data_IF_859607320388
#
_entry.id   IF_859607320388
#
_cell.length_a   1.000
_cell.length_b   1.000
_cell.length_c   1.000
_cell.angle_alpha   90.00
_cell.angle_beta   90.00
_cell.angle_gamma   90.00
#
_symmetry.space_group_name_H-M   'P 1'
#
loop_
_entity.id
_entity.type
_entity.pdbx_description
1 polymer ?
#
# COMPACT_ATOMS: atom_id res chain seq x y z
N UNK A 1 -51.57 -55.78 5.65
CA UNK A 1 -51.36 -55.12 6.89
C UNK A 1 -50.73 -53.89 6.56
N UNK A 2 -51.69 -53.08 7.29
CA UNK A 2 -51.15 -51.68 7.19
C UNK A 2 -51.17 -51.11 8.03
N UNK A 3 -50.12 -50.37 8.96
CA UNK A 3 -50.02 -48.99 9.80
C UNK A 3 -49.83 -47.98 9.17
N UNK A 4 -50.05 -46.86 8.92
CA UNK A 4 -50.03 -45.38 9.69
C UNK A 4 -48.78 -44.53 9.32
N UNK A 5 -49.55 -43.51 8.30
CA UNK A 5 -48.75 -42.26 8.49
C UNK A 5 -49.35 -41.33 9.75
N UNK A 6 -48.37 -40.54 10.24
CA UNK A 6 -48.52 -39.82 11.56
C UNK A 6 -48.15 -38.57 10.35
N UNK A 7 -49.07 -37.84 10.30
CA UNK A 7 -49.26 -36.70 10.03
C UNK A 7 -49.35 -35.14 11.03
N UNK A 8 -47.72 -34.72 11.27
CA UNK A 8 -47.54 -34.08 11.94
C UNK A 8 -47.84 -32.38 11.39
N UNK A 9 -48.89 -31.33 11.56
CA UNK A 9 -49.23 -29.86 11.66
C UNK A 9 -48.48 -29.23 12.21
N UNK A 10 -46.77 -28.61 11.81
CA UNK A 10 -46.48 -27.42 12.45
C UNK A 10 -47.17 -26.33 12.18
N UNK A 11 -47.44 -25.63 13.35
CA UNK A 11 -47.88 -23.75 12.75
C UNK A 11 -47.05 -23.24 12.52
N UNK A 12 -47.10 -22.83 11.83
CA UNK A 12 -45.99 -21.30 11.04
C UNK A 12 -46.33 -20.10 11.88
N UNK A 13 -46.10 -19.74 12.96
CA UNK A 13 -46.30 -18.33 13.35
C UNK A 13 -45.76 -17.32 12.23
N UNK A 14 -46.32 -16.60 11.70
CA UNK A 14 -45.80 -15.26 10.80
C UNK A 14 -45.36 -14.14 11.69
N UNK A 15 -44.28 -14.11 12.22
CA UNK A 15 -43.59 -12.74 12.63
C UNK A 15 -43.56 -11.54 11.94
N UNK A 16 -44.44 -10.82 12.23
CA UNK A 16 -44.41 -9.39 11.12
C UNK A 16 -42.80 -8.62 11.43
N UNK A 17 -42.32 -8.79 10.66
CA UNK A 17 -41.16 -8.14 10.47
C UNK A 17 -41.06 -6.64 9.90
N UNK A 18 -40.98 -5.83 11.01
CA UNK A 18 -40.63 -4.82 10.72
C UNK A 18 -39.70 -4.02 9.85
N UNK A 19 -39.53 -2.58 9.26
CA UNK A 19 -38.35 -2.38 8.84
C UNK A 19 -37.34 -2.15 9.48
N UNK A 20 -36.33 -2.97 9.45
CA UNK A 20 -35.46 -2.92 10.24
C UNK A 20 -34.49 -1.57 10.27
N UNK A 21 -33.76 -1.15 10.89
CA UNK A 21 -33.17 0.20 10.83
C UNK A 21 -31.98 -0.16 9.77
N UNK A 22 -32.06 0.74 8.27
CA UNK A 22 -30.88 0.93 7.60
C UNK A 22 -29.36 0.87 8.59
N UNK A 23 -28.86 -0.26 8.39
CA UNK A 23 -27.39 -0.06 9.30
C UNK A 23 -26.28 0.55 8.06
N UNK A 24 -26.34 1.69 8.66
CA UNK A 24 -25.23 2.61 8.20
C UNK A 24 -24.12 1.93 7.39
N UNK A 25 -23.80 1.19 6.34
CA UNK A 25 -22.51 1.00 5.80
C UNK A 25 -21.04 1.54 5.92
N UNK A 26 -20.15 1.52 6.84
CA UNK A 26 -18.91 1.78 7.46
C UNK A 26 -18.42 2.36 6.11
N UNK A 27 -17.65 3.40 5.86
CA UNK A 27 -16.97 3.53 4.56
C UNK A 27 -15.79 2.86 4.90
N UNK A 28 -15.28 2.51 3.50
CA UNK A 28 -14.41 1.63 3.40
C UNK A 28 -13.54 1.79 3.76
N UNK A 29 -12.31 0.90 4.09
CA UNK A 29 -10.80 1.45 4.79
C UNK A 29 -9.80 2.13 3.80
N UNK A 30 -9.70 3.82 3.66
CA UNK A 30 -8.81 3.85 3.03
C UNK A 30 -7.53 3.11 2.46
N UNK A 31 -7.40 2.77 1.49
CA UNK A 31 -6.48 2.18 0.69
C UNK A 31 -5.27 3.12 1.37
N UNK A 32 -4.11 2.53 1.12
CA UNK A 32 -2.77 3.52 2.39
C UNK A 32 -1.87 2.41 2.39
N UNK A 33 -0.78 3.43 1.69
CA UNK A 33 0.26 2.92 1.90
C UNK A 33 1.52 2.37 0.20
N UNK A 34 2.61 1.80 0.55
CA UNK A 34 2.86 1.29 -0.75
C UNK A 34 3.49 -0.45 -0.50
N UNK A 35 3.18 -1.25 -1.44
CA UNK A 35 3.33 -2.27 -0.98
C UNK A 35 4.75 -3.36 -1.58
N UNK A 36 5.91 -3.59 -1.11
CA UNK A 36 6.97 -4.01 -1.98
C UNK A 36 7.01 -5.77 -2.84
N UNK A 37 7.24 -5.97 -4.00
CA UNK A 37 7.05 -7.29 -4.62
C UNK A 37 7.49 -7.75 -5.45
N UNK A 38 8.79 -8.82 -4.63
CA UNK A 38 10.01 -8.91 -5.74
C UNK A 38 9.27 -10.41 -6.86
N UNK A 39 9.32 -9.99 -7.87
CA UNK A 39 9.28 -10.53 -9.16
C UNK A 39 10.59 -11.46 -9.15
N UNK A 40 10.33 -13.04 -8.68
CA UNK A 40 11.44 -14.08 -8.90
C UNK A 40 12.18 -14.00 -7.42
N UNK A 41 12.58 -15.20 -7.44
CA UNK A 41 13.42 -15.79 -6.36
C UNK A 41 14.78 -15.05 -6.01
N UNK A 42 15.20 -14.50 -7.16
CA UNK A 42 16.73 -14.09 -7.34
C UNK A 42 16.49 -12.44 -7.08
N UNK A 43 15.60 -11.93 -6.95
CA UNK A 43 15.42 -10.38 -6.64
C UNK A 43 15.21 -10.26 -4.85
N UNK A 44 14.74 -11.07 -4.38
CA UNK A 44 14.64 -11.52 -2.67
C UNK A 44 15.31 -10.61 -1.67
N UNK A 45 16.82 -10.43 -1.74
CA UNK A 45 17.53 -9.53 -0.84
C UNK A 45 17.23 -8.04 -1.33
N UNK A 46 17.25 -7.69 -2.86
CA UNK A 46 16.95 -6.61 -2.61
C UNK A 46 15.70 -5.61 -2.66
N UNK A 47 14.43 -6.85 -2.98
CA UNK A 47 13.30 -6.56 -2.51
C UNK A 47 13.04 -6.58 -1.05
N UNK A 48 13.48 -6.95 -0.44
CA UNK A 48 13.65 -6.93 1.19
C UNK A 48 14.84 -5.55 1.56
N UNK A 49 15.52 -5.34 0.58
CA UNK A 49 16.50 -3.90 0.95
C UNK A 49 14.96 -2.74 0.83
N UNK A 50 14.89 -2.14 -0.59
CA UNK A 50 14.44 -1.79 -0.33
C UNK A 50 12.59 -1.93 0.57
N UNK A 51 11.90 -2.38 0.16
CA UNK A 51 10.67 -2.79 1.52
C UNK A 51 11.33 -2.36 3.41
N UNK A 52 12.60 -2.48 3.44
CA UNK A 52 12.77 -2.01 5.16
C UNK A 52 13.39 -0.24 4.73
N UNK A 53 14.00 0.31 3.78
CA UNK A 53 13.52 1.70 3.45
C UNK A 53 12.06 2.38 3.17
N UNK A 54 11.00 1.64 2.59
CA UNK A 54 9.93 2.14 2.59
C UNK A 54 9.49 1.98 3.80
N UNK A 55 9.26 0.90 4.44
CA UNK A 55 8.60 0.89 5.36
C UNK A 55 8.92 1.57 6.77
N UNK A 56 10.28 2.42 6.82
CA UNK A 56 10.37 3.52 7.62
C UNK A 56 9.51 4.13 7.84
N UNK A 57 9.25 4.56 6.51
CA UNK A 57 8.06 5.74 5.98
C UNK A 57 6.93 5.47 6.56
N UNK A 58 5.99 6.62 7.67
CA UNK A 58 5.20 6.26 8.65
C UNK A 58 3.55 6.10 7.20
N UNK A 59 4.01 6.95 6.41
CA UNK A 59 2.92 7.34 5.11
C UNK A 59 3.01 6.52 3.93
N UNK A 60 4.09 5.57 3.74
CA UNK A 60 4.46 4.36 2.54
C UNK A 60 4.01 3.23 3.84
N UNK A 61 4.00 2.86 4.57
CA UNK A 61 3.65 2.18 5.53
C UNK A 61 2.55 1.14 5.37
N UNK A 62 2.30 0.07 4.34
CA UNK A 62 1.09 -1.03 4.06
C UNK A 62 0.26 -1.33 5.23
N UNK A 63 -0.57 -1.50 5.68
CA UNK A 63 -1.46 -2.19 6.65
C UNK A 63 -1.21 -3.77 6.38
N UNK A 64 -0.26 -4.18 6.56
CA UNK A 64 0.02 -5.38 6.46
C UNK A 64 0.90 -6.22 7.67
N UNK A 65 0.74 -7.08 8.09
CA UNK A 65 1.84 -7.78 9.08
C UNK A 65 2.90 -7.70 8.48
N UNK A 66 3.93 -8.05 9.14
CA UNK A 66 5.27 -8.26 9.12
C UNK A 66 5.37 -9.56 8.36
N UNK A 67 4.79 -10.61 8.96
CA UNK A 67 5.70 -11.89 7.85
C UNK A 67 4.90 -12.08 6.55
N UNK A 68 3.05 -11.22 6.22
CA UNK A 68 3.33 -11.32 5.07
C UNK A 68 4.43 -10.36 3.89
N UNK A 69 4.20 -9.25 4.57
CA UNK A 69 5.16 -8.13 4.03
C UNK A 69 6.83 -8.99 3.61
N UNK A 70 6.87 -9.63 4.29
CA UNK A 70 8.72 -10.84 4.05
C UNK A 70 8.19 -11.49 3.17
N UNK A 71 7.36 -12.38 2.85
CA UNK A 71 7.01 -13.13 2.28
C UNK A 71 6.88 -12.87 0.35
N UNK A 72 6.17 -11.54 0.33
CA UNK A 72 6.01 -10.54 -0.41
C UNK A 72 7.00 -10.14 -0.87
N UNK A 73 8.07 -9.57 -0.04
CA UNK A 73 9.31 -9.55 -0.51
C UNK A 73 10.39 -10.11 -0.99
N UNK A 74 9.99 -11.18 -0.91
CA UNK A 74 11.26 -12.73 -1.43
C UNK A 74 11.39 -13.66 -0.58
N UNK A 75 10.68 -13.61 0.54
CA UNK A 75 11.23 -14.41 1.76
C UNK A 75 10.18 -15.70 1.39
N UNK A 76 10.68 -17.12 1.54
CA UNK A 76 9.70 -18.20 1.30
C UNK A 76 8.92 -18.50 2.52
N UNK A 77 8.07 -18.93 2.47
CA UNK A 77 6.46 -19.01 3.10
C UNK A 77 7.86 -20.38 4.44
N UNK A 78 7.43 -20.22 6.02
CA UNK A 78 7.57 -21.37 6.72
C UNK A 78 6.86 -22.43 6.26
N UNK A 79 7.15 -23.87 6.16
CA UNK A 79 6.43 -25.20 6.02
C UNK A 79 4.95 -25.76 6.69
N UNK A 80 4.87 -24.70 7.88
CA UNK A 80 3.74 -24.33 9.01
C UNK A 80 3.00 -23.19 8.44
N UNK A 81 3.58 -22.23 7.67
CA UNK A 81 2.56 -21.27 7.68
C UNK A 81 1.42 -21.27 7.36
N UNK A 82 0.62 -20.64 7.75
CA UNK A 82 -1.00 -20.80 7.43
C UNK A 82 -1.04 -20.94 5.72
N UNK A 83 -2.04 -21.56 4.79
CA UNK A 83 -2.20 -21.93 3.56
C UNK A 83 -2.21 -20.62 3.06
N UNK A 84 -2.94 -19.67 3.50
CA UNK A 84 -2.90 -18.58 2.28
C UNK A 84 -1.39 -17.65 2.54
N UNK A 85 -0.86 -17.79 3.34
CA UNK A 85 0.95 -17.46 3.59
C UNK A 85 1.68 -17.62 2.12
N UNK A 86 1.54 -19.73 1.83
CA UNK A 86 1.82 -20.39 0.96
C UNK A 86 1.66 -20.07 -0.33
N UNK A 87 0.23 -20.10 -0.06
CA UNK A 87 -0.33 -19.47 -1.68
C UNK A 87 -0.26 -18.36 -2.30
N UNK A 88 0.35 -17.27 -1.46
CA UNK A 88 1.02 -15.91 -1.81
C UNK A 88 2.22 -16.07 -2.35
N UNK A 89 3.07 -16.94 -1.39
CA UNK A 89 4.36 -16.72 -2.21
C UNK A 89 4.05 -17.38 -3.25
N UNK A 90 3.68 -18.47 -3.58
CA UNK A 90 3.70 -19.26 -5.18
C UNK A 90 3.29 -18.14 -6.17
N UNK A 91 1.82 -17.73 -5.47
CA UNK A 91 1.16 -16.37 -6.65
C UNK A 91 2.45 -15.70 -7.04
N UNK A 92 3.56 -14.89 -6.00
CA UNK A 92 4.38 -14.03 -5.87
C UNK A 92 5.60 -14.48 -7.23
N UNK A 93 5.61 -15.85 -7.01
CA UNK A 93 6.90 -16.73 -7.82
C UNK A 93 6.10 -16.92 -9.05
N UNK A 94 4.63 -17.40 -9.89
CA UNK A 94 4.12 -16.71 -10.91
C UNK A 94 4.05 -15.80 -11.61
N UNK A 95 4.33 -14.92 -10.58
CA UNK A 95 4.87 -13.26 -11.24
C UNK A 95 5.49 -13.26 -12.57
N UNK A 96 4.91 -12.64 -13.72
CA UNK A 96 5.74 -12.53 -14.81
C UNK A 96 7.04 -11.29 -14.34
N UNK A 97 8.19 -11.21 -14.72
CA UNK A 97 9.43 -11.14 -14.65
C UNK A 97 9.22 -9.53 -15.17
N UNK A 98 9.24 -9.79 -16.32
CA UNK A 98 8.95 -8.88 -17.41
C UNK A 98 6.96 -8.10 -17.48
N UNK A 99 7.54 -6.48 -17.25
CA UNK A 99 6.21 -5.55 -17.19
C UNK A 99 5.37 -5.72 -18.30
N UNK A 100 4.09 -6.69 -17.97
CA UNK A 100 3.57 -6.87 -18.95
C UNK A 100 1.79 -6.27 -18.38
N UNK A 101 0.99 -5.83 -19.28
CA UNK A 101 -0.74 -5.44 -18.72
C UNK A 101 -1.07 -6.60 -17.51
N UNK A 102 -0.77 -7.58 -17.93
CA UNK A 102 -1.63 -9.08 -17.41
C UNK A 102 -0.88 -9.02 -15.85
N UNK A 103 0.10 -8.82 -15.74
CA UNK A 103 1.17 -9.05 -14.61
C UNK A 103 0.91 -7.44 -13.86
N UNK A 104 0.46 -6.48 -14.49
CA UNK A 104 0.27 -5.12 -13.81
C UNK A 104 -1.02 -5.93 -12.76
N UNK A 105 -2.14 -6.09 -13.98
CA UNK A 105 -3.66 -6.67 -13.44
C UNK A 105 -3.51 -7.66 -11.80
N UNK A 106 -2.74 -8.64 -12.29
CA UNK A 106 -2.57 -9.51 -11.32
C UNK A 106 -1.91 -8.93 -9.60
N UNK A 107 -0.62 -7.68 -10.09
CA UNK A 107 0.14 -7.47 -8.94
C UNK A 107 -1.03 -6.16 -8.25
N UNK A 108 -2.27 -6.11 -9.29
CA UNK A 108 -3.08 -4.88 -8.60
C UNK A 108 -4.21 -5.47 -7.63
N UNK A 109 -4.13 -6.54 -7.92
CA UNK A 109 -5.48 -7.29 -7.14
C UNK A 109 -4.62 -7.54 -6.11
N UNK A 110 -3.44 -8.16 -5.93
CA UNK A 110 -2.78 -8.29 -4.87
C UNK A 110 -2.76 -7.15 -3.70
N UNK A 111 -2.44 -5.75 -3.94
CA UNK A 111 -2.35 -4.51 -3.47
C UNK A 111 -3.75 -4.53 -3.12
N UNK A 112 -4.81 -4.60 -4.19
CA UNK A 112 -6.48 -4.01 -3.62
C UNK A 112 -7.02 -5.34 -2.42
N UNK A 113 -6.33 -6.17 -2.09
CA UNK A 113 -6.93 -7.51 -1.39
C UNK A 113 -5.66 -6.84 -0.24
N UNK A 114 -5.12 -6.72 -0.06
CA UNK A 114 -4.23 -5.77 0.74
C UNK A 114 -4.30 -4.28 1.37
N UNK A 115 -5.32 -3.85 0.64
CA UNK A 115 -5.38 -2.14 0.98
C UNK A 115 -4.24 -0.94 0.71
N UNK A 116 -3.73 -1.40 -0.24
CA UNK A 116 -2.73 -0.86 -0.88
C UNK A 116 -2.72 0.15 -1.70
N UNK A 117 -1.84 0.89 -1.71
CA UNK A 117 -2.66 2.50 -3.09
C UNK A 117 -1.48 1.98 -4.37
N UNK A 118 -0.50 1.68 -3.58
CA UNK A 118 0.71 1.33 -4.74
C UNK A 118 1.29 -0.12 -4.78
N UNK A 119 2.04 -0.74 -5.73
CA UNK A 119 2.14 -2.00 -5.47
C UNK A 119 4.39 -1.12 -6.23
N UNK A 120 5.25 -1.53 -5.17
CA UNK A 120 6.30 -1.68 -5.93
C UNK A 120 6.94 -3.30 -6.50
N UNK A 121 6.98 -3.43 -7.74
CA UNK A 121 7.33 -4.37 -8.00
C UNK A 121 8.62 -4.33 -8.50
N UNK A 122 9.79 -5.32 -7.89
CA UNK A 122 10.66 -5.24 -7.92
C UNK A 122 11.44 -6.88 -9.08
N UNK A 123 12.18 -6.61 -9.66
CA UNK A 123 12.73 -7.57 -10.66
C UNK A 123 14.11 -7.12 -10.87
N UNK A 124 15.23 -8.18 -11.02
CA UNK A 124 16.27 -8.18 -11.78
C UNK A 124 16.15 -8.12 -13.72
N UNK A 125 17.07 -6.72 -14.09
CA UNK A 125 17.73 -6.69 -15.44
C UNK A 125 18.75 -6.69 -15.60
N UNK A 126 19.21 -8.52 -15.95
CA UNK A 126 20.64 -8.07 -16.01
C UNK A 126 21.34 -8.54 -15.08
N UNK A 127 22.22 -7.82 -13.87
CA UNK A 127 22.47 -8.21 -13.10
C UNK A 127 22.49 -6.40 -12.22
N UNK A 128 20.99 -6.05 -12.79
CA UNK A 128 20.51 -4.66 -11.98
C UNK A 128 19.32 -5.12 -11.34
N UNK A 129 18.80 -4.73 -10.16
CA UNK A 129 17.42 -4.72 -9.43
C UNK A 129 17.15 -3.03 -9.84
N UNK A 130 15.73 -3.16 -10.85
CA UNK A 130 14.75 -2.30 -10.48
C UNK A 130 13.75 -2.65 -10.01
N UNK A 131 13.07 -1.34 -10.05
CA UNK A 131 11.79 -1.20 -9.07
C UNK A 131 11.03 -0.27 -10.00
N UNK A 132 9.52 -0.95 -10.48
CA UNK A 132 8.36 -0.22 -10.84
C UNK A 132 7.10 -0.36 -9.90
N UNK A 133 6.59 0.83 -9.83
CA UNK A 133 5.09 0.86 -9.44
C UNK A 133 4.72 0.79 -10.31
N UNK A 134 3.54 0.36 -9.88
CA UNK A 134 1.86 -0.10 -10.08
C UNK A 134 0.65 0.60 -9.59
N UNK A 135 0.29 1.60 -9.74
CA UNK A 135 -1.07 1.96 -9.32
C UNK A 135 -2.52 0.75 -9.14
N UNK A 136 -2.92 0.70 -7.72
CA UNK A 136 -3.78 -0.61 -7.42
C UNK A 136 -5.08 -0.08 -8.30
N UNK A 137 -5.46 1.40 -8.38
CA UNK A 137 -6.44 1.77 -8.87
C UNK A 137 -6.75 1.12 -10.24
N UNK A 138 -5.98 1.66 -11.39
CA UNK A 138 -5.48 1.34 -12.69
C UNK A 138 -5.33 0.61 -13.16
N UNK A 139 -4.41 -0.83 -12.08
CA UNK A 139 -3.35 -1.97 -12.55
C UNK A 139 -2.45 -1.19 -13.96
N UNK A 140 -1.80 -0.45 -13.68
CA UNK A 140 -1.04 0.02 -14.83
C UNK A 140 0.18 0.50 -14.06
N UNK A 141 1.22 -0.12 -14.98
CA UNK A 141 2.69 0.64 -14.99
C UNK A 141 2.64 2.35 -14.70
N UNK A 142 3.30 3.33 -13.34
CA UNK A 142 3.36 4.26 -13.94
C UNK A 142 5.05 4.34 -14.58
N UNK A 143 5.37 5.34 -15.08
CA UNK A 143 6.44 6.22 -16.42
C UNK A 143 7.31 6.04 -15.30
N UNK A 144 7.60 5.36 -14.04
CA UNK A 144 8.44 5.60 -13.23
C UNK A 144 9.63 4.75 -12.77
N UNK A 145 11.02 4.50 -13.02
CA UNK A 145 11.51 3.58 -13.02
C UNK A 145 12.69 3.88 -11.81
N UNK A 146 12.22 3.24 -10.87
CA UNK A 146 13.83 3.44 -9.87
C UNK A 146 14.78 2.46 -9.63
N UNK A 147 16.12 3.12 -9.82
CA UNK A 147 17.28 2.02 -10.22
C UNK A 147 17.59 1.78 -9.09
N UNK A 148 18.15 0.46 -8.70
CA UNK A 148 19.19 0.72 -7.17
C UNK A 148 20.57 0.67 -7.69
N UNK A 149 20.96 1.73 -6.36
CA UNK A 149 22.66 1.83 -6.89
C UNK A 149 23.65 0.67 -6.08
N UNK A 150 24.78 0.03 -6.55
CA UNK A 150 25.30 -1.10 -6.38
C UNK A 150 26.57 0.01 -5.72
N UNK A 151 26.49 -0.38 -4.60
CA UNK A 151 28.19 0.03 -3.77
C UNK A 151 28.58 -1.37 -3.16
N UNK A 152 30.08 -1.30 -4.17
CA UNK A 152 31.06 -2.30 -3.64
C UNK A 152 31.94 -2.08 -2.48
N UNK A 153 31.32 -3.42 -1.64
CA UNK A 153 31.66 -3.03 -0.04
C UNK A 153 33.67 -3.77 -0.32
N UNK A 154 34.09 -3.81 0.61
CA UNK A 154 35.19 -4.41 1.21
C UNK A 154 35.38 -5.74 0.87
N UNK A 155 36.10 -6.86 -0.06
CA UNK A 155 36.16 -8.18 0.00
C UNK A 155 34.93 -8.31 -0.88
N UNK A 156 34.77 -7.09 -2.08
CA UNK A 156 33.69 -7.78 -3.68
C UNK A 156 32.39 -8.02 -3.26
N UNK A 157 31.99 -7.60 -2.22
CA UNK A 157 30.52 -8.01 -2.14
C UNK A 157 29.80 -6.54 -2.33
N UNK A 158 28.86 -7.58 -3.86
CA UNK A 158 28.25 -6.26 -4.06
C UNK A 158 26.95 -5.84 -3.11
N UNK A 159 26.69 -4.49 -2.32
CA UNK A 159 25.04 -4.36 -2.14
C UNK A 159 24.16 -3.49 -2.76
N UNK A 160 22.93 -3.46 -2.86
CA UNK A 160 22.30 -2.14 -3.54
C UNK A 160 21.32 -1.65 -2.53
N UNK A 161 21.34 -0.20 -2.63
CA UNK A 161 21.10 0.64 -2.00
C UNK A 161 19.99 1.24 -3.03
N UNK A 162 18.75 2.08 -2.61
CA UNK A 162 17.89 2.41 -3.04
C UNK A 162 17.74 3.71 -3.02
N UNK A 163 18.67 4.56 -3.07
CA UNK A 163 18.56 6.27 -3.01
C UNK A 163 17.52 7.01 -3.62
N UNK A 164 16.74 7.87 -2.90
CA UNK A 164 15.46 8.30 -3.06
C UNK A 164 14.71 7.73 -3.30
N UNK A 165 14.41 6.56 -3.33
CA UNK A 165 13.23 5.85 -3.50
C UNK A 165 12.00 6.09 -2.76
N UNK A 166 12.16 6.59 -1.29
CA UNK A 166 11.00 6.90 -0.65
C UNK A 166 10.53 8.27 -0.88
N UNK A 167 11.03 8.91 -1.63
CA UNK A 167 11.04 10.39 -1.97
C UNK A 167 10.03 10.62 -3.50
N UNK A 168 10.46 9.52 -4.20
CA UNK A 168 9.85 9.44 -5.48
C UNK A 168 8.55 8.49 -5.04
N UNK A 169 8.57 7.39 -4.11
CA UNK A 169 7.37 7.13 -3.52
C UNK A 169 5.97 7.93 -3.33
N UNK A 170 6.69 9.21 -2.19
CA UNK A 170 6.08 9.76 -1.74
C UNK A 170 5.04 10.64 -3.06
N UNK A 171 5.53 11.13 -4.22
CA UNK A 171 4.84 11.74 -5.22
C UNK A 171 3.52 11.63 -5.74
N UNK A 172 3.55 10.02 -5.62
CA UNK A 172 2.04 9.38 -5.76
C UNK A 172 0.94 9.69 -4.94
N UNK A 173 1.38 9.37 -3.46
CA UNK A 173 0.59 9.95 -2.64
C UNK A 173 0.02 11.31 -2.05
N UNK A 174 0.34 12.17 -2.79
CA UNK A 174 -0.03 13.58 -3.27
C UNK A 174 -1.03 13.84 -3.64
N UNK A 175 -1.98 14.13 -2.81
CA UNK A 175 -3.72 14.24 -3.71
C UNK A 175 -3.25 15.39 -4.82
N UNK A 176 -3.79 14.68 -6.17
CA UNK A 176 -3.53 15.89 -7.05
C UNK A 176 -4.49 16.96 -6.53
N UNK A 177 -3.93 18.19 -6.67
CA UNK A 177 -4.76 19.00 -6.61
C UNK A 177 -5.75 19.43 -7.34
N UNK A 178 -6.90 19.48 -6.62
CA UNK A 178 -8.06 19.87 -6.89
C UNK A 178 -8.14 21.00 -8.59
N UNK A 179 -8.43 20.74 -9.96
CA UNK A 179 -8.26 21.83 -10.61
C UNK A 179 -8.77 22.91 -10.07
N UNK A 180 -7.69 23.50 -10.12
CA UNK A 180 -8.02 25.21 -9.80
C UNK A 180 -9.12 25.25 -10.92
N UNK A 181 -10.77 26.04 -10.61
CA UNK A 181 -11.84 26.18 -11.15
C UNK A 181 -10.86 27.56 -12.19
N UNK A 182 -11.07 27.61 -13.45
CA UNK A 182 -10.90 28.71 -14.32
C UNK A 182 -10.86 29.90 -13.89
N UNK A 183 -10.13 31.19 -13.07
CA UNK A 183 -10.38 31.65 -12.53
C UNK A 183 -11.46 32.70 -13.96
N UNK A 184 -12.68 32.82 -13.77
CA UNK A 184 -13.20 33.94 -14.60
C UNK A 184 -12.37 34.71 -14.92
N UNK A 185 -12.13 35.38 -16.09
CA UNK A 185 -10.96 36.41 -16.16
C UNK A 185 -11.80 37.63 -15.57
N UNK A 186 -11.72 38.39 -14.71
CA UNK A 186 -11.47 40.05 -15.01
C UNK A 186 -11.35 40.61 -16.22
N UNK A 187 -12.29 41.36 -16.70
CA UNK A 187 -12.29 42.05 -17.87
C UNK A 187 -10.95 43.24 -17.57
N UNK A 188 -9.98 43.09 -18.72
CA UNK A 188 -9.05 43.51 -19.29
C UNK A 188 -9.43 45.21 -18.96
N UNK A 189 -9.52 45.96 -17.90
CA UNK A 189 -9.15 47.39 -18.58
C UNK A 189 -7.85 48.03 -18.48
N UNK A 190 -7.89 48.55 -19.74
CA UNK A 190 -6.59 49.27 -19.82
C UNK A 190 -5.97 49.84 -19.01
N UNK A 191 -4.80 49.62 -18.30
CA UNK A 191 -4.05 50.05 -17.53
C UNK A 191 -2.47 50.99 -18.03
N UNK A 192 -2.87 51.88 -17.92
CA UNK A 192 -1.83 53.40 -18.07
C UNK A 192 -0.75 52.59 -17.46
N UNK A 193 0.55 52.85 -18.75
CA UNK A 193 2.35 52.29 -18.27
C UNK A 193 2.35 53.23 -17.83
N UNK A 194 2.60 53.54 -15.82
CA UNK A 194 3.55 54.59 -15.14
C UNK A 194 4.77 54.03 -14.77
N UNK A 195 5.80 54.21 -15.49
CA UNK A 195 7.50 53.90 -15.42
C UNK A 195 7.38 53.87 -13.94
N UNK A 196 7.78 53.67 -13.24
CA UNK A 196 8.52 53.64 -11.70
C UNK A 196 9.78 53.17 -11.65
N UNK A 197 11.11 54.14 -11.22
CA UNK A 197 12.38 53.56 -11.39
C UNK A 197 12.95 52.43 -10.42
N UNK A 198 13.76 52.28 -10.83
CA UNK A 198 14.60 50.92 -9.77
C UNK A 198 15.59 51.51 -8.90
N UNK A 199 15.19 50.35 -7.39
CA UNK A 199 16.35 50.76 -6.49
C UNK A 199 16.55 48.75 -5.53
N UNK A 200 17.22 48.71 -4.64
CA UNK A 200 18.19 47.78 -5.36
C UNK A 200 18.05 46.43 -4.24
N UNK A 201 18.90 45.62 -4.63
CA UNK A 201 19.18 44.39 -4.26
C UNK A 201 19.27 44.53 -2.85
N UNK A 202 19.23 43.91 -1.67
CA UNK A 202 19.86 43.43 -0.51
C UNK A 202 19.22 42.05 0.03
N UNK A 203 20.54 41.23 -0.06
CA UNK A 203 21.02 39.96 0.71
C UNK A 203 19.60 38.81 1.29
N UNK A 204 19.60 37.80 0.93
CA UNK A 204 19.65 36.57 2.05
C UNK A 204 19.10 36.98 3.18
N UNK A 205 18.18 36.09 3.93
CA UNK A 205 17.40 36.16 5.21
C UNK A 205 17.35 34.64 5.29
N UNK A 206 17.84 33.63 5.70
CA UNK A 206 17.39 32.40 6.32
C UNK A 206 16.08 32.13 6.74
N UNK A 207 15.86 31.34 6.09
CA UNK A 207 14.06 30.80 6.72
C UNK A 207 14.20 29.97 7.27
N UNK A 208 15.13 29.59 8.31
CA UNK A 208 15.64 28.09 8.76
C UNK A 208 15.34 28.85 10.31
N UNK A 209 15.77 29.87 10.44
CA UNK A 209 15.81 30.65 11.93
C UNK A 209 14.79 31.13 12.51
N UNK A 210 13.06 30.49 12.22
CA UNK A 210 11.79 30.70 13.06
C UNK A 210 11.73 29.74 14.41
N UNK A 211 11.56 30.47 15.33
CA UNK A 211 11.40 29.84 16.71
C UNK A 211 9.89 28.98 16.54
N UNK A 212 9.08 28.93 15.96
CA UNK A 212 7.86 28.28 15.18
C UNK A 212 8.14 26.83 14.99
N UNK A 213 9.46 26.55 14.44
CA UNK A 213 9.90 25.38 14.08
C UNK A 213 9.66 24.52 14.93
N UNK A 214 10.54 24.68 16.61
CA UNK A 214 10.94 24.11 17.27
C UNK A 214 9.63 24.16 18.40
N UNK A 215 8.75 24.67 18.67
CA UNK A 215 7.86 25.44 19.33
C UNK A 215 6.76 23.66 19.50
N UNK A 216 6.51 22.82 18.93
CA UNK A 216 5.85 21.74 20.22
C UNK A 216 6.70 20.38 20.72
N UNK A 217 7.76 20.32 20.36
CA UNK A 217 8.51 19.46 21.05
C UNK A 217 8.69 19.54 22.12
N UNK A 218 8.12 20.76 22.96
CA UNK A 218 8.71 21.59 24.39
C UNK A 218 7.17 21.52 25.13
N UNK A 219 6.37 21.00 24.97
CA UNK A 219 4.69 21.30 25.99
C UNK A 219 4.43 19.66 26.23
N UNK A 220 4.24 18.91 27.26
CA UNK A 220 3.42 17.75 27.80
C UNK A 220 3.89 16.46 27.64
N UNK A 221 5.25 15.47 28.14
CA UNK A 221 5.14 14.96 29.63
C UNK A 221 3.56 15.01 30.23
N UNK A 222 3.42 13.54 30.38
CA UNK A 222 2.01 13.53 31.60
C UNK A 222 0.83 13.47 30.74
N UNK A 223 0.50 12.80 30.26
CA UNK A 223 -0.90 12.02 30.25
C UNK A 223 -0.60 10.55 29.49
N UNK A 224 -0.23 9.37 30.29
CA UNK A 224 -0.85 8.85 31.70
C UNK A 224 -1.73 8.04 31.31
N UNK A 225 -1.67 6.78 30.85
CA UNK A 225 -1.46 5.41 31.11
C UNK A 225 -2.88 5.13 32.14
N UNK A 226 -3.96 5.15 30.73
CA UNK A 226 -5.29 5.00 31.15
C UNK A 226 -6.48 4.25 30.13
N UNK A 227 -5.63 3.23 28.64
CA UNK A 227 -6.01 2.98 27.75
C UNK A 227 -5.63 1.76 27.61
N UNK A 228 -4.94 1.02 28.14
CA UNK A 228 -4.53 -0.19 28.32
C UNK A 228 -5.41 -1.20 28.65
N UNK A 229 -6.63 -0.91 29.27
CA UNK A 229 -7.45 -2.18 29.49
C UNK A 229 -8.63 -1.90 29.17
N UNK A 230 -8.82 -2.48 28.27
CA UNK A 230 -10.24 -3.44 27.72
C UNK A 230 -10.48 -3.44 26.54
N UNK A 231 -9.68 -4.45 25.74
CA UNK A 231 -10.62 -5.33 24.51
C UNK A 231 -9.56 -6.56 24.31
N UNK A 232 -9.79 -7.62 25.82
CA UNK A 232 -9.61 -8.99 25.37
C UNK A 232 -10.80 -9.56 24.88
N UNK A 233 -11.01 -10.97 24.33
CA UNK A 233 -11.91 -11.67 23.77
C UNK A 233 -12.30 -11.52 22.75
N UNK A 234 -12.66 -12.07 21.51
CA UNK A 234 -13.04 -13.58 21.49
C UNK A 234 -12.42 -14.00 20.05
N UNK A 235 -11.72 -14.67 19.62
CA UNK A 235 -12.35 -16.13 19.34
C UNK A 235 -12.79 -16.73 17.92
N UNK A 236 -11.81 -17.49 16.99
CA UNK A 236 -12.49 -18.58 15.85
C UNK A 236 -13.56 -17.97 14.87
N UNK A 237 -13.45 -18.59 13.85
CA UNK A 237 -13.74 -20.04 13.12
C UNK A 237 -13.21 -19.71 11.25
N UNK A 238 -11.83 -20.17 10.97
CA UNK A 238 -11.84 -21.07 9.86
C UNK A 238 -12.97 -21.62 9.06
N UNK A 239 -12.46 -21.26 7.47
CA UNK A 239 -13.53 -22.61 6.34
C UNK A 239 -12.42 -22.31 5.40
N UNK A 240 -12.05 -23.86 4.69
CA UNK A 240 -11.06 -24.31 4.45
C UNK A 240 -11.49 -24.48 2.71
N UNK A 241 -10.89 -24.07 2.13
CA UNK A 241 -11.16 -24.64 0.15
C UNK A 241 -10.08 -25.18 0.05
N UNK A 242 -10.73 -26.42 -0.55
CA UNK A 242 -9.41 -27.70 -0.92
C UNK A 242 -9.72 -27.46 -2.74
N UNK A 243 -8.75 -27.07 -3.23
CA UNK A 243 -9.09 -27.28 -4.71
C UNK A 243 -7.84 -28.60 -5.16
N UNK A 244 -8.60 -29.10 -6.11
CA UNK A 244 -7.92 -30.59 -6.72
C UNK A 244 -8.00 -29.94 -8.36
N UNK A 245 -6.62 -29.73 -8.44
CA UNK A 245 -6.37 -29.94 -9.39
C UNK A 245 -5.92 -31.28 -10.61
N UNK A 246 -6.30 -31.74 -11.33
CA UNK A 246 -6.25 -33.27 -12.24
C UNK A 246 -5.35 -32.81 -13.47
N UNK A 247 -4.41 -33.72 -13.65
CA UNK A 247 -3.66 -33.66 -14.53
C UNK A 247 -3.59 -34.66 -15.26
N UNK A 248 -3.93 -34.37 -16.80
CA UNK A 248 -3.76 -35.33 -18.05
C UNK A 248 -2.86 -35.49 -18.26
N UNK A 249 -2.27 -36.81 -19.14
CA UNK A 249 -1.36 -37.20 -19.36
C UNK A 249 -0.55 -36.66 -20.72
#
# INVERSE_FOLDING_TARGET
MRPFVVASATAFAAASLGPAPARAEAPPPASRGALVVALGSNVATEAKALARDVYRDPRLQPNVDEVTARVLAGEPAAEDAPPELRSLARVRESLPTTPDDLGAKLIAAIGHERHAEIVVAVSMTGDRPMARVVRVASAKYESVLIEATAERGEGGVVRHSWPGATTILHQFFVAPAAPVAPQAGSPIAPRKIETQPPKPVDKRSSWYKSPWFWGPLGAVVATGAAIVIATQATKDDVDTLRLRGQVSP
#
